data_IF_334236967594
#
_entry.id   IF_334236967594
#
_cell.length_a   1.000
_cell.length_b   1.000
_cell.length_c   1.000
_cell.angle_alpha   90.00
_cell.angle_beta   90.00
_cell.angle_gamma   90.00
#
_symmetry.space_group_name_H-M   'P 1'
#
loop_
_entity.id
_entity.type
_entity.pdbx_description
1 polymer ?
#
# COMPACT_ATOMS: atom_id res chain seq x y z
N UNK A 1 -21.80 17.34 3.29
CA UNK A 1 -20.92 16.78 3.50
C UNK A 1 -20.40 15.72 2.81
N UNK A 2 -21.46 15.08 1.87
CA UNK A 2 -21.26 13.86 0.95
C UNK A 2 -19.89 14.32 0.06
N UNK A 3 -20.22 15.51 -0.81
CA UNK A 3 -19.11 16.21 -1.31
C UNK A 3 -18.04 16.34 -0.85
N UNK A 4 -17.50 16.66 0.42
CA UNK A 4 -16.44 16.79 0.81
C UNK A 4 -15.31 15.43 0.78
N UNK A 5 -15.90 14.20 0.90
CA UNK A 5 -15.88 12.69 1.45
C UNK A 5 -15.05 12.32 0.20
N UNK A 6 -16.16 12.62 -1.31
CA UNK A 6 -15.83 11.97 -2.57
C UNK A 6 -14.66 12.83 -3.01
N UNK A 7 -14.66 14.23 -2.69
CA UNK A 7 -13.08 15.14 -2.74
C UNK A 7 -12.13 14.60 -2.50
N UNK A 8 -12.21 14.21 -1.45
CA UNK A 8 -11.41 13.73 -0.57
C UNK A 8 -10.92 12.02 -0.55
N UNK A 9 -11.56 11.70 -1.27
CA UNK A 9 -11.49 10.26 -1.88
C UNK A 9 -11.18 10.12 -3.14
N UNK A 10 -11.25 11.35 -4.05
CA UNK A 10 -10.07 11.42 -5.51
C UNK A 10 -9.14 11.56 -5.15
N UNK A 11 -8.88 12.68 -4.17
CA UNK A 11 -7.22 13.20 -3.63
C UNK A 11 -6.48 11.86 -3.32
N UNK A 12 -7.12 10.88 -2.12
CA UNK A 12 -6.87 9.87 -1.94
C UNK A 12 -6.51 8.98 -2.97
N UNK A 13 -7.39 8.91 -3.95
CA UNK A 13 -6.91 7.57 -4.92
C UNK A 13 -5.98 8.02 -5.90
N UNK A 14 -6.28 9.52 -6.30
CA UNK A 14 -5.45 10.50 -6.54
C UNK A 14 -3.64 10.14 -6.34
N UNK A 15 -3.70 10.71 -5.61
CA UNK A 15 -2.54 10.43 -4.36
C UNK A 15 -1.60 8.99 -4.66
N UNK A 16 -2.93 8.11 -4.38
CA UNK A 16 -2.25 6.92 -3.90
C UNK A 16 -2.02 6.25 -5.11
N UNK A 17 -2.49 6.34 -6.69
CA UNK A 17 -1.88 5.77 -8.38
C UNK A 17 -0.97 6.73 -8.35
N UNK A 18 -0.54 8.16 -7.97
CA UNK A 18 0.51 8.28 -9.02
C UNK A 18 1.82 7.89 -8.34
N UNK A 19 1.82 7.53 -7.13
CA UNK A 19 2.71 7.66 -5.89
C UNK A 19 2.81 5.96 -6.07
N UNK A 20 2.03 5.10 -6.56
CA UNK A 20 2.54 3.64 -6.96
C UNK A 20 3.23 3.64 -8.32
N UNK A 21 2.83 4.21 -9.36
CA UNK A 21 3.66 4.41 -10.60
C UNK A 21 4.72 5.10 -10.22
N UNK A 22 5.22 5.83 -9.52
CA UNK A 22 6.29 6.52 -9.03
C UNK A 22 7.11 5.26 -8.65
N UNK A 23 6.51 4.38 -7.64
CA UNK A 23 7.06 3.50 -6.96
C UNK A 23 7.60 2.48 -8.48
N UNK A 24 6.92 2.41 -8.84
CA UNK A 24 6.94 1.15 -10.10
C UNK A 24 8.18 1.68 -10.91
N UNK A 25 8.09 2.70 -11.32
CA UNK A 25 9.31 3.67 -11.93
C UNK A 25 10.66 3.05 -11.03
N UNK A 26 10.83 4.27 -9.76
CA UNK A 26 11.60 3.91 -8.68
C UNK A 26 12.25 2.46 -8.81
N UNK A 27 11.64 1.61 -8.75
CA UNK A 27 12.17 0.09 -8.66
C UNK A 27 12.99 -0.12 -10.03
N UNK A 28 12.51 -0.14 -11.06
CA UNK A 28 13.33 -0.48 -12.25
C UNK A 28 14.82 0.82 -12.30
N UNK A 29 14.72 1.97 -11.75
CA UNK A 29 15.79 2.99 -11.73
C UNK A 29 16.68 2.23 -10.34
N UNK A 30 15.90 1.32 -9.76
CA UNK A 30 17.02 0.37 -8.94
C UNK A 30 17.80 -0.62 -9.33
N UNK A 31 17.41 -1.34 -10.24
CA UNK A 31 18.11 -2.17 -10.91
C UNK A 31 19.81 -1.41 -11.37
N UNK A 32 19.46 -0.16 -12.35
CA UNK A 32 20.44 0.64 -12.84
C UNK A 32 21.33 1.47 -11.76
N UNK A 33 20.69 2.07 -10.96
CA UNK A 33 21.01 3.23 -9.95
C UNK A 33 20.60 3.09 -8.39
N UNK A 34 20.96 2.01 -7.85
CA UNK A 34 20.68 1.68 -6.75
C UNK A 34 20.30 2.24 -5.61
N UNK A 35 20.74 3.49 -4.90
CA UNK A 35 20.77 4.20 -4.20
C UNK A 35 19.27 5.31 -4.75
N UNK A 36 19.93 5.61 -5.77
CA UNK A 36 18.78 6.58 -6.14
C UNK A 36 17.43 5.79 -6.02
N UNK A 37 16.89 4.52 -6.63
CA UNK A 37 15.65 4.12 -7.01
C UNK A 37 15.09 3.70 -5.38
N UNK A 38 16.66 3.28 -5.12
CA UNK A 38 16.17 3.09 -3.29
C UNK A 38 15.01 4.26 -2.33
N UNK A 39 16.14 5.31 -2.64
CA UNK A 39 15.52 6.70 -2.07
C UNK A 39 13.92 6.76 -2.50
N UNK A 40 14.10 6.69 -3.90
CA UNK A 40 12.75 6.96 -4.56
C UNK A 40 11.81 6.45 -4.39
N UNK A 41 12.26 5.13 -4.32
CA UNK A 41 10.76 3.86 -3.88
C UNK A 41 10.24 4.16 -2.40
N UNK A 42 11.13 4.83 -1.49
CA UNK A 42 10.80 4.75 0.07
C UNK A 42 9.98 6.19 -0.17
N UNK A 43 10.44 7.37 -0.43
CA UNK A 43 9.77 8.39 -0.98
C UNK A 43 8.18 8.37 -1.30
N UNK A 44 8.11 7.60 -2.66
CA UNK A 44 7.28 7.15 -2.97
C UNK A 44 6.24 6.51 -2.08
N UNK A 45 6.66 5.31 -1.32
CA UNK A 45 5.56 4.48 -0.57
C UNK A 45 4.76 5.66 0.71
N UNK A 46 6.06 6.35 1.14
CA UNK A 46 5.12 7.55 2.17
C UNK A 46 4.48 7.80 1.39
N UNK A 47 4.05 8.18 0.34
CA UNK A 47 2.63 8.63 -0.20
C UNK A 47 1.69 7.63 -0.56
N UNK A 48 1.89 7.44 -1.24
CA UNK A 48 1.00 5.70 -0.70
C UNK A 48 0.67 5.45 -0.06
N UNK A 49 1.31 5.61 1.85
CA UNK A 49 0.60 5.17 2.82
C UNK A 49 -0.10 6.46 3.40
N UNK A 50 0.03 7.79 2.82
CA UNK A 50 -0.98 8.65 3.19
C UNK A 50 -1.78 8.77 2.08
N UNK A 51 -1.80 8.95 0.93
CA UNK A 51 -2.92 8.57 -0.08
C UNK A 51 -3.89 7.57 0.50
N UNK A 52 -3.68 6.30 0.58
CA UNK A 52 -4.43 5.12 0.94
C UNK A 52 -5.44 5.58 2.43
N UNK A 53 -4.72 5.58 2.98
CA UNK A 53 -5.51 6.10 4.23
C UNK A 53 -6.82 7.01 4.41
N UNK A 54 -6.27 8.22 3.50
CA UNK A 54 -7.45 9.29 2.88
C UNK A 54 -8.17 8.37 2.27
N UNK A 55 -7.66 7.78 0.97
CA UNK A 55 -8.36 6.50 0.09
C UNK A 55 -10.39 5.80 1.12
N UNK A 56 -9.29 5.13 2.05
CA UNK A 56 -9.81 4.02 2.87
C UNK A 56 -11.16 4.93 3.73
N UNK A 57 -10.47 5.96 4.50
CA UNK A 57 -11.50 6.62 4.79
C UNK A 57 -12.36 7.75 4.21
N UNK A 58 -12.21 7.96 3.10
CA UNK A 58 -13.05 8.09 2.42
C UNK A 58 -14.20 7.30 1.73
N UNK A 59 -14.03 5.91 1.46
CA UNK A 59 -14.54 5.10 0.88
C UNK A 59 -15.43 4.73 2.17
N UNK A 60 -15.05 4.27 3.21
CA UNK A 60 -15.93 4.19 4.37
C UNK A 60 -17.18 5.18 4.92
N UNK A 61 -16.25 6.47 4.88
CA UNK A 61 -17.41 7.21 5.36
C UNK A 61 -18.51 8.04 4.27
N UNK A 62 -18.36 7.46 3.09
CA UNK A 62 -19.67 7.63 1.46
C UNK A 62 -20.56 6.79 1.65
N UNK A 63 -20.10 5.60 2.27
CA UNK A 63 -20.79 4.51 2.73
C UNK A 63 -21.39 4.12 3.82
N UNK A 64 -21.45 4.86 4.56
CA UNK A 64 -22.03 4.65 6.16
C UNK A 64 -23.06 4.46 5.93
N UNK A 65 -23.85 3.09 6.40
CA UNK A 65 -24.51 2.72 6.64
C UNK A 65 -24.11 1.69 8.02
N UNK A 66 -25.17 1.63 8.90
CA UNK A 66 -25.30 1.06 10.27
C UNK A 66 -24.46 -0.04 10.28
N UNK A 67 -25.27 -1.39 9.49
CA UNK A 67 -24.61 -2.48 9.04
C UNK A 67 -22.84 -2.54 8.75
N UNK A 68 -22.61 -1.91 8.23
CA UNK A 68 -21.24 -1.91 7.67
C UNK A 68 -20.35 -1.69 8.57
N UNK A 69 -20.57 -0.77 9.59
CA UNK A 69 -20.12 -0.08 10.59
C UNK A 69 -18.84 -0.35 11.20
N UNK A 70 -18.80 -1.80 11.58
CA UNK A 70 -17.86 -2.40 12.30
C UNK A 70 -16.57 -2.60 11.41
N UNK A 71 -17.20 -3.33 10.03
CA UNK A 71 -15.86 -3.60 9.24
C UNK A 71 -15.33 -2.44 8.40
N UNK A 72 -15.87 -1.26 8.32
CA UNK A 72 -15.26 -0.01 8.26
C UNK A 72 -14.70 0.16 9.23
N UNK A 73 -14.51 0.51 10.54
CA UNK A 73 -13.84 0.76 11.82
C UNK A 73 -12.51 -0.06 11.43
N UNK A 74 -12.93 -1.09 10.82
CA UNK A 74 -11.66 -2.40 11.00
C UNK A 74 -10.65 -2.12 9.90
N UNK A 75 -11.12 -1.89 8.78
CA UNK A 75 -10.50 -1.48 7.47
C UNK A 75 -9.69 -0.05 8.17
N UNK A 76 -10.52 0.79 8.52
CA UNK A 76 -9.68 2.33 8.73
C UNK A 76 -8.23 2.04 9.87
N UNK A 77 -8.50 0.83 10.64
CA UNK A 77 -7.71 0.67 11.42
C UNK A 77 -6.30 0.05 11.05
N UNK A 78 -6.81 -0.95 10.38
CA UNK A 78 -5.95 -1.85 9.26
C UNK A 78 -5.56 -0.59 8.38
N UNK A 79 -5.47 0.17 7.98
CA UNK A 79 -4.85 1.04 6.89
C UNK A 79 -4.37 1.90 7.65
N UNK A 80 -4.46 2.52 9.07
CA UNK A 80 -3.59 3.49 9.93
C UNK A 80 -2.41 2.42 10.26
N UNK A 81 -2.54 1.19 10.80
CA UNK A 81 -1.30 0.34 11.14
C UNK A 81 -0.52 0.13 9.89
N UNK A 82 -1.09 0.01 8.61
CA UNK A 82 -0.35 0.20 7.21
C UNK A 82 0.90 0.99 7.93
N UNK A 83 -0.12 2.18 7.35
CA UNK A 83 0.78 3.70 7.35
C UNK A 83 1.94 3.55 8.45
N UNK A 84 1.19 3.41 9.77
CA UNK A 84 2.71 3.60 10.73
C UNK A 84 3.92 2.98 10.64
N UNK A 85 3.15 1.43 10.06
CA UNK A 85 4.80 0.43 9.38
C UNK A 85 5.23 0.95 8.36
N UNK A 86 4.96 1.42 7.43
CA UNK A 86 5.54 1.78 6.28
C UNK A 86 6.26 3.23 6.74
N UNK A 87 5.63 4.04 7.34
CA UNK A 87 6.54 5.95 7.98
C UNK A 87 7.44 5.42 8.80
N UNK A 88 8.17 4.11 9.40
CA UNK A 88 8.76 3.75 10.39
C UNK A 88 9.71 3.06 9.35
N UNK A 89 9.44 2.25 8.94
CA UNK A 89 10.57 1.48 7.72
C UNK A 89 10.91 2.59 6.73
N UNK A 90 10.23 3.25 6.29
CA UNK A 90 11.02 3.84 4.55
C UNK A 90 11.44 4.90 4.83
N UNK A 91 10.78 5.89 6.04
CA UNK A 91 11.68 6.61 6.96
C UNK A 91 12.70 6.46 7.51
N UNK A 92 13.21 5.55 8.23
CA UNK A 92 14.81 5.05 8.63
C UNK A 92 15.19 5.07 7.55
N UNK A 93 14.97 4.52 6.05
CA UNK A 93 15.87 4.22 5.16
C UNK A 93 16.11 5.56 4.68
N UNK A 94 15.50 6.17 4.36
CA UNK A 94 15.98 7.31 3.70
C UNK A 94 16.66 8.37 4.58
N UNK A 95 16.78 8.33 5.90
CA UNK A 95 17.09 8.88 7.20
C UNK A 95 18.81 8.18 7.57
N UNK A 96 17.87 7.61 8.99
CA UNK A 96 19.17 7.17 9.63
C UNK A 96 20.05 6.02 8.67
N UNK A 97 19.44 4.95 7.42
CA UNK A 97 20.46 4.44 6.70
C UNK A 97 21.17 4.86 6.00
N UNK A 98 20.61 6.16 4.93
CA UNK A 98 21.29 6.96 4.13
C UNK A 98 22.13 8.05 3.82
N UNK A 99 22.27 8.17 5.67
CA UNK A 99 22.92 9.49 6.17
C UNK A 99 23.62 9.24 6.47
N UNK A 100 24.08 7.82 7.19
CA UNK A 100 25.33 7.36 8.77
C UNK A 100 26.12 6.15 7.96
N UNK A 101 27.03 6.09 8.50
CA UNK A 101 27.97 5.02 7.90
C UNK A 101 27.86 3.71 8.74
N UNK A 102 26.80 3.22 8.73
CA UNK A 102 26.42 2.35 9.71
C UNK A 102 27.08 0.64 9.64
N UNK A 103 27.51 -0.20 10.49
CA UNK A 103 28.27 -0.87 10.47
C UNK A 103 27.37 -2.56 9.74
N UNK A 104 27.61 -2.93 8.92
CA UNK A 104 27.08 -4.19 8.81
C UNK A 104 25.81 -5.39 9.90
N UNK A 105 25.83 -5.02 11.02
CA UNK A 105 25.70 -5.82 12.06
C UNK A 105 23.82 -4.79 11.86
N UNK A 106 23.97 -3.76 11.94
CA UNK A 106 23.16 -3.07 12.12
C UNK A 106 22.10 -2.77 10.96
N UNK A 107 22.69 -2.83 9.53
CA UNK A 107 22.12 -2.86 8.62
C UNK A 107 21.35 -4.00 8.45
N UNK A 108 21.79 -5.04 8.95
CA UNK A 108 20.79 -6.31 8.91
C UNK A 108 19.31 -6.32 9.89
N UNK A 109 19.79 -5.45 10.37
CA UNK A 109 18.46 -4.97 11.27
C UNK A 109 17.27 -4.15 10.66
N UNK A 110 17.81 -3.04 10.54
CA UNK A 110 17.54 -1.79 10.13
C UNK A 110 17.21 -1.12 8.62
N UNK A 111 18.14 -2.18 7.95
CA UNK A 111 17.93 -1.73 6.33
C UNK A 111 16.45 -2.57 5.75
N UNK A 112 15.81 -2.01 5.38
CA UNK A 112 14.78 -2.08 4.00
C UNK A 112 15.28 -2.59 2.81
N UNK A 113 16.74 -2.20 2.51
CA UNK A 113 17.27 -2.92 1.43
C UNK A 113 17.50 -4.02 1.62
N UNK A 114 18.25 -4.54 2.65
CA UNK A 114 18.44 -6.03 3.20
C UNK A 114 17.34 -6.98 2.80
N UNK A 115 17.37 -7.96 2.10
CA UNK A 115 16.53 -9.09 2.02
C UNK A 115 16.69 -10.08 3.47
N UNK A 116 15.59 -10.11 4.47
CA UNK A 116 15.74 -11.15 5.87
C UNK A 116 15.74 -10.17 6.98
N UNK A 117 15.83 -8.23 7.07
CA UNK A 117 16.39 -7.74 7.77
C UNK A 117 14.95 -7.41 8.74
N UNK A 118 15.06 -7.17 10.06
CA UNK A 118 13.77 -6.87 10.79
C UNK A 118 12.88 -5.76 10.27
N UNK A 119 13.81 -4.44 9.30
CA UNK A 119 12.49 -3.65 8.53
C UNK A 119 11.93 -4.17 7.31
N UNK A 120 13.07 -5.13 6.47
CA UNK A 120 11.63 -5.74 5.36
C UNK A 120 10.59 -6.68 5.98
N UNK A 121 11.00 -7.16 6.95
CA UNK A 121 9.86 -8.10 7.71
C UNK A 121 9.09 -7.27 8.07
N UNK A 122 9.25 -6.15 8.58
CA UNK A 122 7.89 -5.40 8.67
C UNK A 122 7.41 -4.40 7.79
N UNK A 123 8.13 -4.53 6.55
CA UNK A 123 7.35 -3.44 5.61
C UNK A 123 6.76 -4.67 5.07
N UNK A 124 7.08 -6.38 4.77
CA UNK A 124 6.15 -7.20 4.62
C UNK A 124 4.50 -6.95 5.66
N UNK A 125 4.76 -7.31 6.55
CA UNK A 125 3.69 -7.15 7.33
C UNK A 125 2.73 -5.82 7.41
N UNK A 126 3.42 -4.23 6.83
CA UNK A 126 2.68 -3.68 6.75
C UNK A 126 1.87 -3.54 5.17
N UNK A 127 2.32 -4.35 4.04
CA UNK A 127 1.44 -4.63 3.48
C UNK A 127 0.75 -5.82 3.41
N UNK A 128 0.76 -6.55 4.24
CA UNK A 128 -0.26 -7.40 5.02
C UNK A 128 -1.44 -6.66 5.37
N UNK A 129 -0.88 -5.64 6.13
CA UNK A 129 -2.48 -4.85 6.84
C UNK A 129 -3.14 -4.12 5.76
N UNK A 130 -2.06 -3.94 5.04
CA UNK A 130 -2.90 -2.47 3.82
C UNK A 130 -3.89 -3.62 3.18
N UNK A 131 -3.55 -4.47 2.91
CA UNK A 131 -4.45 -6.44 2.16
C UNK A 131 -5.41 -6.35 3.13
N UNK A 132 -5.37 -6.55 4.16
CA UNK A 132 -6.49 -6.84 4.84
C UNK A 132 -7.35 -5.27 5.22
N UNK A 133 -7.20 -4.24 5.48
CA UNK A 133 -7.33 -3.02 4.92
C UNK A 133 -8.85 -3.19 4.06
N UNK A 134 -7.58 -3.42 2.68
CA UNK A 134 -8.26 -3.21 1.56
C UNK A 134 -9.95 -4.34 1.40
N UNK A 135 -9.56 -5.64 1.31
CA UNK A 135 -10.70 -6.62 1.71
C UNK A 135 -11.86 -6.39 2.92
N UNK A 136 -11.62 -5.80 3.88
CA UNK A 136 -12.20 -5.21 4.72
C UNK A 136 -13.19 -4.06 3.99
N UNK A 137 -12.65 -3.04 3.44
CA UNK A 137 -13.39 -2.01 2.46
C UNK A 137 -14.09 -2.49 1.40
N UNK A 138 -14.02 -3.51 0.82
CA UNK A 138 -14.53 -3.95 0.47
C UNK A 138 -16.33 -4.56 0.14
N UNK A 139 -16.44 -5.21 1.33
CA UNK A 139 -17.63 -4.93 1.75
C UNK A 139 -18.35 -3.72 2.43
N UNK A 140 -17.82 -2.31 2.54
CA UNK A 140 -18.48 -1.05 2.91
C UNK A 140 -18.56 -0.68 1.58
N UNK A 141 -17.96 -1.34 0.29
CA UNK A 141 -18.72 -0.55 -0.79
C UNK A 141 -19.79 -1.42 -1.49
N UNK A 142 -20.61 -0.23 -1.81
CA UNK A 142 -22.16 -0.34 -2.70
C UNK A 142 -22.18 -0.47 -4.41
N UNK A 143 -21.63 -1.53 -4.85
CA UNK A 143 -22.08 -0.97 -6.23
C UNK A 143 -23.05 -0.32 -6.79
N UNK A 144 -23.22 0.32 -7.72
CA UNK A 144 -24.03 0.80 -8.55
C UNK A 144 -23.90 0.32 -10.27
N UNK A 145 -23.13 0.97 -10.13
CA UNK A 145 -22.62 -0.17 -12.26
C UNK A 145 -21.71 -0.97 -11.97
N UNK A 146 -21.68 -1.57 -13.44
CA UNK A 146 -20.30 -1.84 -13.65
C UNK A 146 -19.29 -2.03 -13.24
N UNK A 147 -18.68 -1.00 -13.45
CA UNK A 147 -17.63 -0.24 -12.79
C UNK A 147 -16.77 -0.62 -11.20
N UNK A 148 -18.42 -0.20 -9.97
CA UNK A 148 -18.14 -0.29 -9.26
C UNK A 148 -17.74 -1.68 -8.35
N UNK A 149 -18.66 -2.60 -9.50
CA UNK A 149 -18.39 -4.27 -9.23
C UNK A 149 -17.31 -4.39 -8.98
N UNK A 150 -16.47 -4.14 -10.18
CA UNK A 150 -14.85 -4.49 -10.63
C UNK A 150 -14.25 -4.10 -9.68
N UNK A 151 -14.29 -2.60 -8.99
CA UNK A 151 -13.41 -1.83 -7.87
C UNK A 151 -13.59 -3.29 -6.58
N UNK A 152 -14.88 -3.03 -6.46
CA UNK A 152 -15.69 -4.16 -4.96
C UNK A 152 -14.77 -5.40 -5.34
N UNK A 153 -14.25 -5.86 -6.71
CA UNK A 153 -13.89 -7.11 -6.67
C UNK A 153 -12.30 -7.15 -6.63
N UNK A 154 -11.98 -6.26 -7.06
CA UNK A 154 -10.32 -5.89 -7.30
C UNK A 154 -9.89 -5.81 -5.75
N UNK A 155 -10.87 -4.47 -4.52
CA UNK A 155 -10.60 -4.75 -3.12
C UNK A 155 -10.51 -5.95 -2.38
N UNK A 156 -11.29 -7.11 -2.86
CA UNK A 156 -11.65 -8.36 -2.45
C UNK A 156 -10.79 -9.34 -2.43
N UNK A 157 -10.45 -9.69 -3.56
CA UNK A 157 -9.02 -10.32 -4.23
C UNK A 157 -7.75 -9.16 -3.59
N UNK A 158 -7.67 -8.10 -3.70
CA UNK A 158 -6.24 -7.82 -3.04
C UNK A 158 -6.03 -8.48 -1.36
N UNK A 159 -7.20 -8.88 -0.54
CA UNK A 159 -6.82 -9.48 0.55
C UNK A 159 -6.16 -11.04 0.40
N UNK A 160 -6.23 -11.55 -0.53
CA UNK A 160 -5.06 -12.97 -0.96
C UNK A 160 -3.75 -11.99 -0.74
N UNK A 161 -2.97 -11.38 -0.67
CA UNK A 161 -1.75 -10.15 -0.19
C UNK A 161 -2.10 -10.38 1.16
N UNK A 162 -3.00 -10.90 2.09
CA UNK A 162 -2.50 -10.72 3.35
C UNK A 162 -2.06 -12.09 4.01
N UNK A 163 -2.56 -12.82 3.25
CA UNK A 163 -1.56 -14.00 3.43
C UNK A 163 -0.28 -14.49 3.02
N UNK A 164 -0.18 -14.13 1.55
CA UNK A 164 0.94 -14.05 0.96
C UNK A 164 2.14 -12.90 2.17
N UNK A 165 2.11 -12.01 1.70
CA UNK A 165 3.12 -10.94 3.01
C UNK A 165 3.29 -11.89 4.28
N UNK A 166 2.82 -12.36 5.07
CA UNK A 166 2.72 -13.06 6.15
C UNK A 166 3.49 -14.34 5.67
N UNK A 167 3.23 -15.51 5.14
CA UNK A 167 4.27 -16.33 4.96
C UNK A 167 5.35 -16.32 4.53
N UNK A 168 5.54 -15.07 3.83
CA UNK A 168 6.76 -14.88 3.02
C UNK A 168 8.23 -14.88 4.25
N UNK A 169 8.21 -13.72 5.04
CA UNK A 169 8.98 -13.65 6.02
C UNK A 169 8.76 -14.76 7.17
N UNK A 170 7.72 -15.99 7.27
CA UNK A 170 7.53 -17.10 8.34
C UNK A 170 8.52 -18.12 7.69
N UNK A 171 8.00 -18.30 7.05
CA UNK A 171 8.45 -19.39 5.62
C UNK A 171 9.85 -19.13 4.92
N UNK A 172 10.81 -18.45 5.21
CA UNK A 172 12.19 -18.00 4.32
C UNK A 172 12.22 -18.38 3.14
N UNK A 173 11.24 -17.70 2.50
CA UNK A 173 11.26 -17.79 0.64
C UNK A 173 12.41 -16.85 0.19
N UNK A 174 12.69 -15.89 0.97
CA UNK A 174 13.46 -14.58 0.51
C UNK A 174 14.84 -14.85 1.41
N UNK A 175 15.73 -15.62 1.33
CA UNK A 175 16.91 -15.72 2.57
C UNK A 175 18.30 -14.56 2.03
N UNK A 176 18.40 -14.17 3.07
CA UNK A 176 19.56 -12.94 2.80
C UNK A 176 20.79 -13.41 1.92
N UNK A 177 21.21 -12.55 0.99
CA UNK A 177 21.49 -12.99 -0.29
C UNK A 177 21.28 -13.59 -1.25
N UNK A 178 20.19 -13.49 -1.25
CA UNK A 178 18.88 -13.58 -2.60
C UNK A 178 18.97 -12.47 -3.68
N UNK A 179 18.82 -12.96 -4.54
CA UNK A 179 18.83 -11.91 -5.79
C UNK A 179 17.66 -10.71 -5.32
N UNK A 180 17.99 -9.43 -5.79
CA UNK A 180 16.43 -8.78 -5.59
C UNK A 180 15.72 -8.62 -6.84
N UNK A 181 16.03 -9.16 -7.78
CA UNK A 181 14.98 -9.38 -9.38
C UNK A 181 13.84 -10.59 -8.97
N UNK A 182 13.46 -11.19 -8.21
CA UNK A 182 11.97 -12.04 -8.30
C UNK A 182 10.96 -10.98 -7.11
N UNK A 183 11.66 -10.50 -6.34
CA UNK A 183 11.25 -9.29 -5.22
C UNK A 183 10.49 -7.99 -6.30
N UNK A 184 11.39 -7.79 -7.10
CA UNK A 184 11.12 -6.69 -7.87
C UNK A 184 10.11 -6.63 -8.59
N UNK A 185 10.08 -7.90 -9.30
CA UNK A 185 9.35 -8.44 -10.50
C UNK A 185 7.69 -8.62 -9.02
N UNK A 186 7.63 -9.06 -8.51
CA UNK A 186 6.81 -9.43 -7.74
C UNK A 186 5.92 -8.04 -7.61
N UNK A 187 6.82 -7.58 -6.70
CA UNK A 187 6.38 -5.43 -6.72
C UNK A 187 5.64 -4.69 -7.65
N UNK A 188 6.19 -4.72 -9.40
CA UNK A 188 6.19 -4.31 -10.41
C UNK A 188 3.86 -5.12 -10.84
N UNK A 189 4.28 -6.51 -10.44
CA UNK A 189 2.62 -7.47 -10.66
C UNK A 189 1.98 -6.51 -9.78
N UNK A 190 2.10 -6.43 -8.27
CA UNK A 190 1.39 -5.20 -7.36
C UNK A 190 1.32 -4.37 -7.59
N UNK A 191 1.97 -3.40 -8.78
CA UNK A 191 1.73 -1.97 -8.75
C UNK A 191 0.74 -2.02 -10.14
N UNK A 192 1.11 -3.24 -10.95
CA UNK A 192 0.15 -3.12 -12.15
C UNK A 192 -0.91 -3.57 -12.02
N UNK A 193 -1.29 -4.27 -10.95
CA UNK A 193 -2.67 -4.78 -10.01
C UNK A 193 -3.16 -3.65 -9.28
N UNK A 194 -2.62 -2.62 -8.61
CA UNK A 194 -2.79 -1.64 -7.43
C UNK A 194 -3.36 -0.68 -8.56
N UNK A 195 -2.62 0.23 -9.49
CA UNK A 195 -3.41 0.69 -10.64
C UNK A 195 -4.13 1.30 -10.62
N UNK A 196 -5.54 -0.07 -11.49
CA UNK A 196 -6.13 -0.30 -11.90
C UNK A 196 -7.26 0.22 -10.52
N UNK A 197 -6.90 -0.39 -9.54
CA UNK A 197 -7.71 -0.10 -8.62
C UNK A 197 -7.80 1.40 -7.78
N UNK A 198 -7.06 1.95 -8.11
CA UNK A 198 -7.07 3.25 -7.87
C UNK A 198 -7.49 4.41 -8.99
N UNK A 199 -7.18 3.83 -9.88
CA UNK A 199 -8.23 4.35 -10.92
C UNK A 199 -10.08 4.31 -10.87
N UNK A 200 -10.46 2.93 -10.55
CA UNK A 200 -11.48 2.68 -10.32
C UNK A 200 -12.06 3.31 -9.38
N UNK A 201 -11.44 3.35 -7.92
CA UNK A 201 -11.78 4.14 -6.68
C UNK A 201 -12.03 5.50 -7.36
N UNK A 202 -10.49 6.24 -7.91
CA UNK A 202 -11.19 7.78 -8.27
C UNK A 202 -12.09 7.94 -9.09
N UNK A 203 -12.71 7.00 -9.95
CA UNK A 203 -14.05 6.97 -10.54
C UNK A 203 -15.03 6.88 -9.67
N UNK A 204 -15.29 6.15 -8.64
CA UNK A 204 -16.20 5.37 -7.88
C UNK A 204 -16.78 6.74 -7.18
N UNK A 205 -15.80 7.87 -6.93
CA UNK A 205 -15.85 9.07 -6.21
C UNK A 205 -16.70 10.26 -7.47
N UNK A 206 -16.43 9.86 -8.37
CA UNK A 206 -16.52 10.76 -9.04
C UNK A 206 -18.10 10.53 -9.74
N UNK A 207 -19.36 9.76 -9.52
CA UNK A 207 -20.05 9.26 -10.15
C UNK A 207 -21.30 10.29 -8.75
N UNK A 208 -21.85 11.02 -9.17
CA UNK A 208 -22.50 11.76 -8.47
C UNK A 208 -23.72 10.42 -7.81
N UNK A 209 -23.93 10.22 -6.68
CA UNK A 209 -24.49 9.20 -6.36
C UNK A 209 -25.79 9.43 -5.76
N UNK A 210 -26.42 10.54 -6.41
CA UNK A 210 -27.72 11.30 -5.74
C UNK A 210 -28.79 11.20 -7.00
N UNK A 211 -28.69 10.39 -7.86
CA UNK A 211 -30.18 9.81 -8.41
C UNK A 211 -30.80 8.17 -7.96
#
# INVERSE_FOLDING_TARGET
MKKLNQTFGKIGAGITGTSVLLFAISMIVRLVINDVGIFLSCLSSLFIAIGFVIFICSIISVNNETEHRAVGISSMAFAVIYAVIIFLVYYAEITTVRMNDLSKEVLTIISYGQIGSLFFNYDLLGYAMMALSTFLAAFAVEPKDKGDRVFRLLLWIHGVFFISCLIVPIFPVFKAGTSIIPGTILLEIWCAYFLPLCLLGFRYFKIDKNC
#
